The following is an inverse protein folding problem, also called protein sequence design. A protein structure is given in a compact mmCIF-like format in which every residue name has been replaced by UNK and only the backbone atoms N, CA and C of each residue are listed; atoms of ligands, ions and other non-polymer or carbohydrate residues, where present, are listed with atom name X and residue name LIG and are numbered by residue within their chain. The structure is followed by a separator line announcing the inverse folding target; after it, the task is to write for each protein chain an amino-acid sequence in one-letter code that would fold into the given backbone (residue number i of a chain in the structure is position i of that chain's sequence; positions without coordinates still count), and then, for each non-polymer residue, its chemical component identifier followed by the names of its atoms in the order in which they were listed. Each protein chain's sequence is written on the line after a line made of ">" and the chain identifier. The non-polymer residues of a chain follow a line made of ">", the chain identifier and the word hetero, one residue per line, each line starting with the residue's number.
data_IF_769227685904
#
_entry.id   IF_769227685904
#
_cell.length_a   1.000
_cell.length_b   1.000
_cell.length_c   1.000
_cell.angle_alpha   90.00
_cell.angle_beta   90.00
_cell.angle_gamma   90.00
#
_symmetry.space_group_name_H-M   'P 1'
#
loop_
_entity.id
_entity.type
_entity.pdbx_description
1 polymer ?
#
# COMPACT_ATOMS: atom_id res chain seq x y z
N UNK A 1 -1.86 -39.03 -9.45
CA UNK A 1 -1.56 -37.35 -8.94
C UNK A 1 -1.47 -36.49 -10.19
N UNK A 2 -2.50 -35.70 -11.03
CA UNK A 2 -1.43 -34.87 -11.57
C UNK A 2 -0.81 -33.36 -10.93
N UNK A 3 0.31 -32.89 -11.30
CA UNK A 3 0.93 -31.85 -11.15
C UNK A 3 -0.11 -30.73 -10.91
N UNK A 4 -0.30 -30.05 -10.21
CA UNK A 4 -1.17 -28.82 -10.34
C UNK A 4 -0.58 -27.76 -11.69
N UNK A 5 -0.73 -27.58 -12.25
CA UNK A 5 -0.36 -26.51 -13.59
C UNK A 5 -0.21 -24.97 -12.57
N UNK A 6 0.57 -24.61 -11.86
CA UNK A 6 1.25 -23.13 -11.38
C UNK A 6 0.68 -22.11 -12.72
N UNK A 7 -0.31 -21.72 -12.91
CA UNK A 7 -0.66 -20.79 -14.03
C UNK A 7 -0.15 -19.85 -13.96
N UNK A 8 1.22 -19.46 -14.32
CA UNK A 8 1.54 -18.32 -14.55
C UNK A 8 1.04 -16.72 -15.07
N UNK A 9 0.48 -16.20 -13.96
CA UNK A 9 -0.58 -14.78 -14.42
C UNK A 9 0.73 -13.87 -15.21
N UNK A 10 0.05 -13.29 -16.00
CA UNK A 10 0.99 -12.81 -16.75
C UNK A 10 0.88 -11.10 -16.54
N UNK A 11 1.66 -10.34 -16.88
CA UNK A 11 2.19 -8.92 -16.17
C UNK A 11 1.06 -8.17 -16.32
N UNK A 12 0.22 -8.05 -17.64
CA UNK A 12 -0.92 -6.79 -17.80
C UNK A 12 -2.10 -7.24 -16.94
N UNK A 13 -2.41 -8.72 -16.44
CA UNK A 13 -3.77 -9.01 -15.25
C UNK A 13 -4.01 -8.44 -14.01
N UNK A 14 -2.82 -7.03 -13.98
CA UNK A 14 -2.73 -6.68 -12.28
C UNK A 14 -4.15 -6.22 -12.36
N UNK A 15 -5.06 -5.97 -12.48
CA UNK A 15 -6.71 -5.72 -12.60
C UNK A 15 -7.33 -6.79 -12.28
N UNK A 16 -7.06 -7.88 -12.39
CA UNK A 16 -7.74 -9.25 -12.38
C UNK A 16 -7.46 -10.23 -11.03
N UNK A 17 -5.86 -9.42 -10.26
CA UNK A 17 -5.19 -10.43 -9.36
C UNK A 17 -6.30 -10.92 -8.34
N UNK A 18 -6.68 -12.36 -7.77
CA UNK A 18 -7.79 -12.65 -6.66
C UNK A 18 -7.26 -11.77 -5.86
N UNK A 19 -8.11 -11.34 -5.19
CA UNK A 19 -7.97 -10.68 -3.78
C UNK A 19 -7.85 -12.18 -2.30
N UNK A 20 -7.26 -11.68 -1.61
CA UNK A 20 -7.09 -12.54 -0.55
C UNK A 20 -8.85 -12.66 0.29
N UNK A 21 -8.94 -14.42 0.29
CA UNK A 21 -10.11 -14.84 0.72
C UNK A 21 -10.91 -14.47 1.98
N UNK A 22 -10.11 -13.54 2.50
CA UNK A 22 -10.63 -12.65 3.74
C UNK A 22 -9.52 -11.68 4.29
N UNK A 23 -9.85 -10.52 4.83
CA UNK A 23 -8.53 -9.71 5.70
C UNK A 23 -8.25 -10.25 6.86
N UNK A 24 -7.12 -10.37 7.05
CA UNK A 24 -6.30 -10.17 8.48
C UNK A 24 -6.38 -9.24 9.06
N UNK A 25 -7.19 -9.09 10.40
CA UNK A 25 -7.41 -8.38 11.57
C UNK A 25 -6.49 -8.57 12.54
N UNK A 26 -5.10 -8.51 13.49
CA UNK A 26 -4.71 -9.08 14.42
C UNK A 26 -6.00 -8.98 15.58
N UNK A 27 -6.08 -9.98 16.25
CA UNK A 27 -6.89 -9.90 17.46
C UNK A 27 -8.02 -10.36 17.33
N UNK A 28 -8.88 -9.90 15.72
CA UNK A 28 -10.16 -10.00 15.98
C UNK A 28 -10.54 -11.87 16.11
N UNK A 29 -11.35 -12.69 16.57
CA UNK A 29 -11.99 -14.09 16.63
C UNK A 29 -12.03 -14.29 15.62
N UNK A 30 -11.63 -15.89 15.07
CA UNK A 30 -11.92 -16.64 14.20
C UNK A 30 -10.88 -17.10 12.71
N UNK A 31 -10.20 -15.83 12.52
CA UNK A 31 -8.91 -16.09 11.65
C UNK A 31 -7.59 -16.07 12.12
N UNK A 32 -7.32 -16.57 12.58
CA UNK A 32 -5.50 -17.05 12.70
C UNK A 32 -5.07 -16.59 12.42
N UNK A 33 -4.70 -16.61 11.02
CA UNK A 33 -3.29 -16.09 9.76
C UNK A 33 -4.26 -15.20 8.85
N UNK A 34 -3.26 -14.80 8.08
CA UNK A 34 -3.82 -14.17 6.86
C UNK A 34 -3.56 -15.28 5.48
N UNK A 35 -4.30 -15.11 4.64
CA UNK A 35 -4.12 -15.78 3.11
C UNK A 35 -2.68 -15.88 2.60
N UNK A 36 -1.62 -16.41 2.96
CA UNK A 36 -0.25 -16.43 2.88
C UNK A 36 -0.49 -17.20 1.65
N UNK A 37 -0.98 -18.26 1.16
CA UNK A 37 -1.35 -18.54 -0.19
C UNK A 37 -1.02 -17.43 -1.38
N UNK A 38 -2.67 -16.79 -1.28
CA UNK A 38 -2.53 -15.74 -2.43
C UNK A 38 -1.29 -14.66 -2.26
N UNK A 39 -0.77 -14.37 -1.26
CA UNK A 39 0.36 -13.16 -0.83
C UNK A 39 1.49 -13.61 -1.31
N UNK A 40 2.02 -15.01 -1.94
CA UNK A 40 2.99 -15.62 -1.60
C UNK A 40 3.22 -14.94 -3.37
N UNK A 41 2.02 -15.41 -3.89
CA UNK A 41 2.16 -15.36 -5.33
C UNK A 41 2.07 -14.10 -6.23
N UNK A 42 1.57 -12.82 -5.05
CA UNK A 42 1.93 -11.87 -5.47
C UNK A 42 3.31 -11.18 -5.18
N UNK A 43 3.66 -11.90 -4.06
CA UNK A 43 5.28 -11.16 -3.63
C UNK A 43 6.30 -11.62 -4.52
N UNK A 44 5.63 -12.81 -5.07
CA UNK A 44 6.67 -13.72 -5.98
C UNK A 44 7.12 -12.70 -7.55
N UNK A 45 5.94 -11.80 -7.73
CA UNK A 45 6.30 -10.84 -8.78
C UNK A 45 7.51 -9.79 -8.66
N UNK A 46 7.46 -9.69 -7.55
CA UNK A 46 8.49 -8.46 -7.13
C UNK A 46 9.56 -9.08 -7.01
N UNK A 47 10.23 -8.12 -8.19
CA UNK A 47 11.84 -8.83 -8.24
C UNK A 47 13.07 -8.38 -7.01
N UNK A 48 14.04 -9.02 -7.12
CA UNK A 48 15.15 -8.54 -5.60
C UNK A 48 15.52 -7.39 -5.61
N UNK A 49 15.87 -6.76 -6.59
CA UNK A 49 15.74 -5.39 -7.06
C UNK A 49 15.35 -4.77 -7.91
N UNK A 50 14.79 -3.23 -7.67
CA UNK A 50 14.59 -2.44 -9.21
C UNK A 50 15.61 -1.91 -9.39
N UNK A 51 15.61 -1.92 -10.80
CA UNK A 51 16.42 -1.09 -11.32
C UNK A 51 16.11 0.17 -11.79
N UNK A 52 17.17 1.19 -11.04
CA UNK A 52 16.66 2.57 -11.00
C UNK A 52 15.35 3.33 -10.35
N UNK A 53 14.30 2.66 -10.59
CA UNK A 53 13.01 3.39 -10.16
C UNK A 53 11.75 1.86 -10.09
N UNK A 54 10.86 2.63 -9.36
CA UNK A 54 9.87 1.46 -9.09
C UNK A 54 8.86 1.76 -10.30
N UNK A 55 8.27 1.11 -11.24
CA UNK A 55 7.28 1.17 -12.10
C UNK A 55 5.95 1.66 -11.51
N UNK A 56 4.73 2.45 -11.88
CA UNK A 56 4.39 2.81 -11.64
C UNK A 56 2.88 1.85 -11.73
N UNK A 57 3.29 1.16 -12.83
CA UNK A 57 2.20 -0.20 -13.48
C UNK A 57 2.63 -1.50 -12.78
N UNK A 58 3.58 -1.75 -11.78
CA UNK A 58 4.10 -2.76 -11.28
C UNK A 58 2.83 -3.31 -10.89
N UNK A 59 2.40 -5.03 -11.33
CA UNK A 59 1.46 -5.23 -10.69
C UNK A 59 1.17 -5.95 -9.38
N UNK A 60 2.14 -6.15 -8.66
CA UNK A 60 2.38 -6.09 -7.13
C UNK A 60 2.16 -4.72 -6.07
N UNK A 61 2.78 -3.33 -6.82
CA UNK A 61 2.65 -2.58 -6.58
C UNK A 61 1.03 -2.34 -6.57
N UNK A 62 0.51 -1.96 -7.74
CA UNK A 62 -0.78 -1.96 -7.98
C UNK A 62 -1.94 -2.61 -7.17
N UNK A 63 -1.27 -3.95 -6.82
CA UNK A 63 -2.24 -4.82 -5.72
C UNK A 63 -2.41 -4.25 -4.60
N UNK A 64 -1.11 -3.89 -4.14
CA UNK A 64 -0.93 -3.55 -2.95
C UNK A 64 -1.97 -2.24 -2.78
N UNK A 65 -1.95 -1.33 -3.19
CA UNK A 65 -2.74 -0.08 -3.08
C UNK A 65 -4.23 -0.24 -3.48
N UNK A 66 -4.14 -1.54 -4.09
CA UNK A 66 -5.37 -1.90 -3.93
C UNK A 66 -6.18 -2.88 -2.71
N UNK A 67 -5.52 -3.02 -2.86
CA UNK A 67 -5.54 -3.66 -1.54
C UNK A 67 -6.52 -2.77 -0.08
N UNK A 68 -5.56 -2.16 -0.21
CA UNK A 68 -5.57 -0.93 1.13
C UNK A 68 -7.03 -0.35 0.54
N UNK A 69 -7.28 0.16 -0.50
CA UNK A 69 -8.71 0.99 -0.81
C UNK A 69 -9.81 0.07 -0.72
N UNK A 70 -9.68 -1.42 -1.25
CA UNK A 70 -10.57 -2.70 -0.36
C UNK A 70 -10.74 -2.96 1.00
N UNK A 71 -9.89 -2.25 2.16
CA UNK A 71 -9.75 -2.60 3.53
C UNK A 71 -8.86 -4.12 3.87
N UNK A 72 -8.35 -4.92 3.04
CA UNK A 72 -7.59 -5.75 2.90
C UNK A 72 -6.08 -4.94 3.95
N UNK A 73 -5.95 -4.20 5.03
CA UNK A 73 -4.97 -3.14 5.07
C UNK A 73 -4.03 -4.30 5.32
N UNK A 74 -3.53 -5.21 6.13
CA UNK A 74 -2.95 -6.16 6.62
C UNK A 74 -2.02 -6.50 5.60
N UNK A 75 -3.23 -7.10 4.60
CA UNK A 75 -2.55 -7.80 3.22
C UNK A 75 -1.66 -6.82 2.83
N UNK A 76 -2.09 -5.50 2.39
CA UNK A 76 -1.51 -4.54 1.96
C UNK A 76 -0.18 -4.04 2.01
N UNK A 77 -0.05 -3.92 3.76
CA UNK A 77 1.12 -3.74 4.12
C UNK A 77 2.16 -4.75 3.82
N UNK A 78 2.13 -6.17 3.94
CA UNK A 78 2.49 -7.18 3.73
C UNK A 78 3.76 -6.91 2.10
N UNK A 79 2.37 -6.75 0.98
CA UNK A 79 2.53 -6.78 -0.37
C UNK A 79 3.20 -4.75 -0.56
N UNK A 80 2.99 -3.90 0.36
CA UNK A 80 4.09 -2.89 -0.18
C UNK A 80 5.19 -2.66 0.74
N UNK A 81 5.42 -3.36 1.96
CA UNK A 81 6.98 -3.31 2.40
C UNK A 81 7.60 -4.70 1.13
N UNK A 82 7.59 -5.55 0.51
CA UNK A 82 8.33 -6.20 -0.32
C UNK A 82 8.45 -5.00 -1.84
N UNK A 83 7.66 -4.73 -1.87
CA UNK A 83 8.06 -3.29 -2.96
C UNK A 83 8.87 -2.31 -1.99
N UNK A 84 8.53 -2.07 -1.28
CA UNK A 84 10.02 -1.15 -0.53
C UNK A 84 11.01 -1.70 -0.65
N UNK A 85 11.54 -2.90 0.32
CA UNK A 85 12.76 -3.78 0.23
C UNK A 85 13.21 -3.70 -1.13
N UNK A 86 12.60 -3.66 -1.99
CA UNK A 86 13.36 -3.78 -3.66
C UNK A 86 13.27 -2.34 -4.43
N UNK A 87 13.10 -1.81 -3.71
CA UNK A 87 13.14 -0.17 -3.83
C UNK A 87 14.47 0.68 -4.24
N UNK A 88 14.89 1.32 -5.28
CA UNK A 88 16.16 2.15 -4.59
C UNK A 88 16.13 2.38 -3.55
N UNK A 89 17.82 2.32 -3.24
CA UNK A 89 18.00 2.93 -1.88
C UNK A 89 18.04 4.18 -1.74
N UNK A 90 17.46 5.48 -1.21
CA UNK A 90 17.82 6.89 -1.46
C UNK A 90 16.86 7.49 -2.34
N UNK A 91 16.03 6.41 -3.26
CA UNK A 91 15.16 7.30 -4.08
C UNK A 91 13.88 7.80 -3.46
N UNK A 92 13.11 8.57 -4.63
CA UNK A 92 11.75 9.42 -4.25
C UNK A 92 10.68 8.40 -3.90
N UNK A 93 10.41 7.05 -4.59
CA UNK A 93 9.98 6.06 -4.49
C UNK A 93 9.95 5.41 -3.39
N UNK A 94 10.99 5.46 -2.78
CA UNK A 94 11.43 4.50 -0.94
C UNK A 94 10.31 5.55 -0.16
N UNK A 95 10.64 6.59 -0.54
CA UNK A 95 9.78 7.77 0.70
C UNK A 95 8.66 7.82 0.16
N UNK A 96 8.10 7.92 -1.23
CA UNK A 96 6.10 7.42 -1.58
C UNK A 96 6.15 6.42 -0.69
N UNK A 97 6.54 5.19 -0.73
CA UNK A 97 6.28 3.25 -0.65
C UNK A 97 6.02 3.24 0.95
N UNK A 98 6.97 4.40 1.36
CA UNK A 98 7.06 4.35 3.11
C UNK A 98 5.95 5.57 3.33
N UNK A 99 5.41 5.97 2.90
CA UNK A 99 4.36 6.83 2.92
C UNK A 99 2.91 6.21 3.15
N UNK A 100 3.34 5.50 1.89
CA UNK A 100 1.86 4.37 1.76
C UNK A 100 1.96 3.58 2.38
N UNK A 101 2.79 2.86 3.23
CA UNK A 101 2.90 1.70 4.09
C UNK A 101 2.34 2.50 5.54
N UNK A 102 2.56 3.33 6.16
CA UNK A 102 2.52 4.15 7.08
C UNK A 102 0.83 4.38 6.92
N UNK A 103 0.33 5.05 6.15
CA UNK A 103 -1.16 5.58 5.61
C UNK A 103 -1.89 3.74 5.85
N UNK A 104 -0.92 2.62 5.41
CA UNK A 104 -1.83 1.44 5.14
C UNK A 104 -1.94 0.74 6.83
N UNK A 105 -1.06 0.99 7.65
CA UNK A 105 -0.87 0.53 8.71
C UNK A 105 -2.15 1.69 9.90
N UNK A 106 -1.86 2.91 9.18
CA UNK A 106 -3.19 3.91 10.15
C UNK A 106 -4.18 3.13 10.01
N UNK A 107 -4.52 2.86 8.70
CA UNK A 107 -5.75 1.96 8.13
C UNK A 107 -6.05 1.03 8.85
N UNK A 108 -5.35 0.03 9.01
CA UNK A 108 -5.38 -1.28 10.10
C UNK A 108 -5.76 -0.62 11.79
N UNK A 109 -5.04 0.02 12.50
CA UNK A 109 -4.85 0.69 13.20
C UNK A 109 -6.07 1.60 13.82
N UNK A 110 -7.10 2.07 13.00
CA UNK A 110 -8.43 2.81 12.81
C UNK A 110 -9.30 1.45 12.85
N UNK A 111 -9.41 0.56 12.08
CA UNK A 111 -10.28 -1.33 12.41
C UNK A 111 -9.95 -1.56 13.69
N UNK A 112 -8.95 -1.39 14.21
CA UNK A 112 -9.01 -1.92 15.82
C UNK A 112 -9.18 -1.02 16.68
N UNK A 113 -9.84 -0.34 16.29
CA UNK A 113 -9.97 1.09 17.38
C UNK A 113 -8.82 1.93 17.92
N UNK A 114 -8.05 1.96 17.30
CA UNK A 114 -6.90 2.82 18.08
C UNK A 114 -6.37 4.21 17.56
N UNK A 115 -7.52 4.65 17.25
CA UNK A 115 -7.60 6.18 16.81
C UNK A 115 -6.20 7.00 17.16
N UNK A 116 -5.68 6.65 18.44
CA UNK A 116 -3.98 7.60 18.63
C UNK A 116 -3.05 7.42 18.05
N UNK A 117 -2.88 6.13 17.68
CA UNK A 117 -1.70 5.14 16.91
C UNK A 117 -1.79 5.56 15.49
N UNK A 118 -3.28 5.54 14.93
CA UNK A 118 -3.43 5.83 13.35
C UNK A 118 -3.28 7.47 13.54
N UNK A 119 -3.40 8.47 13.95
CA UNK A 119 -3.25 10.02 14.62
C UNK A 119 -1.88 9.95 14.02
N UNK A 120 -0.76 9.48 15.09
CA UNK A 120 0.47 10.15 14.85
C UNK A 120 1.01 9.07 13.33
N UNK A 121 0.67 7.89 13.21
CA UNK A 121 1.55 7.30 11.63
C UNK A 121 0.60 8.09 10.52
N UNK A 122 -0.22 8.68 10.25
CA UNK A 122 -0.98 9.80 9.43
C UNK A 122 -0.22 10.94 9.68
N UNK A 123 0.19 11.40 10.25
CA UNK A 123 1.12 12.62 10.62
C UNK A 123 2.77 12.30 10.70
N UNK A 124 3.55 11.40 10.43
CA UNK A 124 4.31 10.88 10.25
C UNK A 124 4.04 10.47 8.59
N UNK A 125 3.22 9.79 8.05
CA UNK A 125 2.89 10.27 6.66
C UNK A 125 3.13 10.82 5.56
N UNK A 126 2.31 12.39 6.05
CA UNK A 126 2.14 13.45 5.86
C UNK A 126 3.59 13.99 6.04
N UNK A 127 4.42 14.07 6.87
CA UNK A 127 6.26 14.29 6.87
C UNK A 127 6.62 13.51 5.49
N UNK A 128 6.56 12.39 5.76
CA UNK A 128 7.26 11.76 4.29
C UNK A 128 6.56 12.53 2.73
N UNK A 129 5.46 12.49 2.51
CA UNK A 129 4.80 13.02 1.48
C UNK A 129 5.11 14.39 1.17
N UNK A 130 5.40 14.82 1.92
CA UNK A 130 6.00 16.98 2.02
C UNK A 130 7.15 16.45 1.40
N UNK A 131 8.09 15.99 2.20
CA UNK A 131 9.45 15.74 1.63
C UNK A 131 9.64 15.27 0.55
N UNK A 132 9.03 14.99 -0.29
CA UNK A 132 9.10 14.36 -2.18
C UNK A 132 9.26 15.85 -2.89
N UNK A 133 8.68 16.78 -1.83
CA UNK A 133 8.67 17.71 -2.69
C UNK A 133 7.94 17.61 -4.31
N UNK A 134 8.35 19.24 -5.13
CA UNK A 134 7.61 19.01 -6.61
C UNK A 134 7.79 17.64 -7.44
N UNK A 135 6.78 17.44 -7.92
CA UNK A 135 6.92 16.79 -9.01
C UNK A 135 8.11 16.82 -9.98
N UNK A 136 9.59 15.68 -9.99
CA UNK A 136 9.75 15.51 -10.77
C UNK A 136 9.44 15.36 -12.33
N UNK A 137 10.47 15.59 -13.41
CA UNK A 137 10.19 15.41 -14.66
C UNK A 137 9.33 14.02 -15.21
N UNK A 138 8.92 14.15 -15.99
CA UNK A 138 7.37 13.31 -16.54
C UNK A 138 8.29 11.51 -16.82
N UNK A 139 8.02 10.71 -15.81
CA UNK A 139 8.89 9.69 -15.79
C UNK A 139 7.70 8.33 -15.48
N UNK A 140 7.90 7.28 -15.86
CA UNK A 140 7.15 5.85 -15.88
C UNK A 140 7.10 5.11 -14.19
N UNK A 141 8.02 6.38 -13.36
CA UNK A 141 8.03 5.76 -11.85
C UNK A 141 6.70 6.13 -11.25
N UNK A 142 6.76 5.31 -10.23
CA UNK A 142 5.43 5.45 -9.12
C UNK A 142 5.98 6.65 -8.78
N UNK A 143 6.81 7.32 -8.12
CA UNK A 143 6.72 8.95 -7.47
C UNK A 143 6.82 10.10 -8.73
N UNK A 144 6.73 9.55 -9.70
CA UNK A 144 6.26 10.40 -10.75
C UNK A 144 5.17 10.29 -11.09
N UNK A 145 4.34 9.25 -11.13
CA UNK A 145 3.09 9.12 -11.56
C UNK A 145 1.97 9.51 -10.78
N UNK A 146 2.22 9.15 -9.13
CA UNK A 146 1.00 9.17 -8.15
C UNK A 146 1.24 10.63 -7.69
N UNK A 147 -0.06 10.71 -7.36
CA UNK A 147 -0.36 12.37 -6.77
C UNK A 147 -0.33 12.54 -5.47
N UNK A 148 0.99 12.17 -5.09
CA UNK A 148 1.02 12.76 -3.62
C UNK A 148 1.17 13.91 -2.96
N UNK A 149 1.11 15.16 -4.01
CA UNK A 149 0.48 16.23 -2.80
C UNK A 149 -1.45 16.21 -2.85
N UNK A 150 -1.76 15.50 -3.36
CA UNK A 150 -3.44 15.21 -3.31
C UNK A 150 -3.80 14.56 -2.05
N UNK A 151 -2.92 13.35 -2.22
CA UNK A 151 -3.05 12.31 -1.06
C UNK A 151 -2.28 13.57 0.58
N UNK A 152 -1.48 14.14 0.71
CA UNK A 152 -0.91 14.84 1.45
C UNK A 152 -2.09 16.19 1.74
N UNK A 153 -3.15 16.15 1.35
CA UNK A 153 -4.37 17.53 1.09
C UNK A 153 -5.32 16.31 1.78
N UNK A 154 -5.26 15.18 1.42
CA UNK A 154 -6.63 14.50 1.50
C UNK A 154 -6.07 13.87 3.59
N UNK A 155 -4.79 13.42 3.61
CA UNK A 155 -4.25 13.42 5.20
C UNK A 155 -4.38 14.47 6.20
N UNK A 156 -4.20 15.70 5.20
CA UNK A 156 -4.11 17.10 6.89
C UNK A 156 -5.63 17.44 6.95
N UNK A 157 -6.46 17.36 5.82
CA UNK A 157 -7.95 17.41 6.05
C UNK A 157 -8.83 16.62 7.04
N UNK A 158 -8.04 15.12 6.89
CA UNK A 158 -8.55 14.38 7.78
C UNK A 158 -7.73 14.49 9.30
N UNK A 159 -6.61 14.81 9.24
CA UNK A 159 -6.58 15.26 10.90
C UNK A 159 -6.57 16.69 11.58
N UNK A 160 -7.22 17.19 10.91
CA UNK A 160 -8.07 18.68 10.85
C UNK A 160 -9.62 18.33 12.12
N UNK A 161 -9.88 16.93 11.59
CA UNK A 161 -11.25 16.35 11.52
C UNK A 161 -11.08 15.95 13.18
N UNK A 162 -12.08 16.32 14.57
CA UNK A 162 -11.93 16.50 15.77
C UNK A 162 -12.71 14.71 15.92
N UNK A 163 -13.07 13.90 15.11
CA UNK A 163 -13.75 12.76 15.27
C UNK A 163 -12.77 11.62 14.22
N UNK A 164 -11.78 11.43 14.31
CA UNK A 164 -10.92 10.81 13.58
C UNK A 164 -11.46 9.35 13.68
N UNK A 165 -11.53 8.81 14.91
CA UNK A 165 -11.73 7.75 14.85
C UNK A 165 -13.33 7.02 14.44
N UNK A 166 -14.04 7.90 14.04
CA UNK A 166 -15.24 7.54 13.48
C UNK A 166 -15.33 7.82 11.97
N UNK A 167 -14.68 8.61 11.23
CA UNK A 167 -13.49 7.83 9.56
C UNK A 167 -13.28 6.93 8.91
N UNK A 168 -13.93 6.79 7.90
CA UNK A 168 -13.35 5.66 7.11
C UNK A 168 -11.91 5.63 6.69
N UNK A 169 -11.11 4.69 6.73
CA UNK A 169 -9.19 4.27 6.28
C UNK A 169 -9.08 5.81 5.13
N UNK A 170 -7.67 6.09 5.08
CA UNK A 170 -7.18 6.57 4.30
C UNK A 170 -7.28 6.05 2.77
N UNK A 171 -8.06 6.20 1.56
CA UNK A 171 -7.78 5.56 0.35
C UNK A 171 -6.97 6.39 -0.63
N UNK A 172 -6.14 5.42 -1.51
CA UNK A 172 -4.98 5.76 -2.37
C UNK A 172 -5.94 6.81 -3.91
N UNK A 173 -6.60 5.90 -3.99
CA UNK A 173 -8.09 6.42 -5.28
C UNK A 173 -8.35 7.60 -4.92
N UNK A 174 -8.73 8.02 -3.76
CA UNK A 174 -9.08 9.19 -3.17
C UNK A 174 -7.93 10.74 -3.43
N UNK A 175 -6.50 10.04 -3.95
CA UNK A 175 -6.26 11.38 -4.14
C UNK A 175 -6.52 11.24 -5.97
N UNK A 176 -7.13 10.54 -6.57
CA UNK A 176 -6.86 10.29 -8.16
C UNK A 176 -7.96 11.37 -8.54
#
# INVERSE_FOLDING_TARGET
>A
MSPGVVQMIAPSDAGQLPLPRWAYVPGEFGKSSADYETLAQITALVPPRFGGYVPARHPALRYGLTLNDRGYFWEAQEILEAVWAAAPQGGRERILLRACILITTANLRLRMQKAHVATRLLGEALVELNALGVRGAAGDGFADCFPAAALAAVIKAKLEQPQLAKTDGVAFAAAG
#
